data_IF_636143755085
#
_entry.id   IF_636143755085
#
_cell.length_a   1.000
_cell.length_b   1.000
_cell.length_c   1.000
_cell.angle_alpha   90.00
_cell.angle_beta   90.00
_cell.angle_gamma   90.00
#
_symmetry.space_group_name_H-M   'P 1'
#
loop_
_entity.id
_entity.type
_entity.pdbx_description
1 polymer ?
#
# COMPACT_ATOMS: atom_id res chain seq x y z
N UNK A 1 -36.06 -15.91 -65.62
CA UNK A 1 -35.46 -17.16 -65.03
C UNK A 1 -34.34 -16.67 -63.90
N UNK A 2 -34.14 -17.17 -62.97
CA UNK A 2 -33.68 -16.78 -61.90
C UNK A 2 -31.51 -17.36 -61.81
N UNK A 3 -31.48 -16.30 -62.18
CA UNK A 3 -29.47 -16.27 -62.13
C UNK A 3 -29.06 -15.12 -62.42
N UNK A 4 -28.88 -14.12 -61.38
CA UNK A 4 -27.35 -13.55 -61.66
C UNK A 4 -27.44 -12.99 -59.84
N UNK A 5 -27.52 -13.34 -58.80
CA UNK A 5 -27.64 -12.67 -57.52
C UNK A 5 -26.57 -13.34 -56.32
N UNK A 6 -25.32 -13.70 -56.82
CA UNK A 6 -24.70 -14.09 -56.26
C UNK A 6 -23.13 -13.52 -56.56
N UNK A 7 -23.43 -12.51 -56.66
CA UNK A 7 -21.62 -11.55 -56.69
C UNK A 7 -21.16 -10.85 -55.07
N UNK A 8 -22.83 -10.49 -54.45
CA UNK A 8 -22.63 -9.78 -53.49
C UNK A 8 -22.13 -10.22 -52.06
N UNK A 9 -22.12 -11.77 -51.87
CA UNK A 9 -21.87 -12.49 -50.68
C UNK A 9 -19.94 -12.77 -50.36
N UNK A 10 -19.55 -12.86 -51.92
CA UNK A 10 -18.12 -13.11 -51.33
C UNK A 10 -16.93 -12.15 -50.99
N UNK A 11 -17.19 -10.78 -51.28
CA UNK A 11 -16.09 -9.56 -50.87
C UNK A 11 -16.37 -9.22 -49.90
N UNK A 12 -17.86 -9.74 -48.87
CA UNK A 12 -17.85 -9.56 -47.68
C UNK A 12 -17.03 -10.13 -46.29
N UNK A 13 -16.36 -11.25 -47.14
CA UNK A 13 -15.60 -12.58 -46.48
C UNK A 13 -13.77 -11.72 -46.29
N UNK A 14 -13.41 -10.68 -46.83
CA UNK A 14 -12.34 -10.16 -46.55
C UNK A 14 -12.01 -8.48 -45.39
N UNK A 15 -13.38 -8.40 -44.78
CA UNK A 15 -13.09 -7.39 -43.72
C UNK A 15 -13.06 -8.07 -42.27
N UNK A 16 -11.79 -9.08 -42.43
CA UNK A 16 -11.16 -9.09 -41.28
C UNK A 16 -10.40 -7.99 -40.59
N UNK A 17 -11.50 -6.85 -40.06
CA UNK A 17 -11.06 -5.79 -39.30
C UNK A 17 -9.91 -5.96 -38.20
N UNK A 18 -8.15 -5.47 -38.64
CA UNK A 18 -7.18 -5.57 -38.22
C UNK A 18 -7.53 -4.18 -36.86
N UNK A 19 -8.61 -3.47 -37.14
CA UNK A 19 -8.65 -2.23 -36.43
C UNK A 19 -9.91 -2.63 -34.67
N UNK A 20 -10.25 -3.61 -35.05
CA UNK A 20 -11.25 -4.82 -34.32
C UNK A 20 -10.95 -5.01 -33.15
N UNK A 21 -9.73 -5.75 -33.66
CA UNK A 21 -8.94 -6.87 -32.38
C UNK A 21 -7.99 -5.88 -31.41
N UNK A 22 -7.86 -4.25 -31.94
CA UNK A 22 -7.30 -3.93 -30.89
C UNK A 22 -7.95 -3.08 -29.46
N UNK A 23 -9.17 -3.03 -29.49
CA UNK A 23 -9.35 -2.97 -28.41
C UNK A 23 -9.47 -3.96 -27.31
N UNK A 24 -9.91 -5.31 -27.42
CA UNK A 24 -9.69 -6.77 -27.49
C UNK A 24 -8.29 -6.89 -26.67
N UNK A 25 -7.29 -6.86 -27.50
CA UNK A 25 -6.27 -6.90 -26.62
C UNK A 25 -5.68 -6.01 -25.77
N UNK A 26 -6.24 -4.32 -26.04
CA UNK A 26 -5.75 -3.76 -24.82
C UNK A 26 -6.73 -4.08 -23.49
N UNK A 27 -7.92 -4.41 -23.47
CA UNK A 27 -8.43 -5.09 -22.53
C UNK A 27 -8.36 -5.95 -21.70
N UNK A 28 -7.50 -7.07 -22.39
CA UNK A 28 -6.91 -8.42 -21.80
C UNK A 28 -5.31 -7.75 -21.45
N UNK A 29 -4.85 -6.70 -21.80
CA UNK A 29 -3.53 -6.37 -20.73
C UNK A 29 -3.66 -5.65 -19.79
N UNK A 30 -4.85 -4.88 -19.55
CA UNK A 30 -5.54 -3.95 -18.51
C UNK A 30 -6.32 -5.20 -17.70
N UNK A 31 -6.46 -6.09 -18.05
CA UNK A 31 -6.69 -7.42 -17.19
C UNK A 31 -5.83 -8.10 -16.75
N UNK A 32 -4.92 -8.61 -17.47
CA UNK A 32 -3.41 -9.11 -16.92
C UNK A 32 -2.78 -8.42 -16.23
N UNK A 33 -2.54 -7.14 -15.94
CA UNK A 33 -2.21 -6.02 -15.65
C UNK A 33 -2.97 -5.87 -13.93
N UNK A 34 -3.91 -5.90 -14.23
CA UNK A 34 -5.00 -6.12 -12.65
C UNK A 34 -4.51 -7.36 -11.91
N UNK A 35 -5.06 -8.35 -13.11
CA UNK A 35 -5.23 -9.68 -12.20
C UNK A 35 -3.50 -9.87 -11.43
N UNK A 36 -2.08 -9.29 -11.96
CA UNK A 36 -0.97 -9.21 -11.29
C UNK A 36 -0.69 -8.55 -10.07
N UNK A 37 -1.99 -7.58 -9.64
CA UNK A 37 -1.58 -6.91 -8.36
C UNK A 37 -2.67 -7.65 -7.28
N UNK A 38 -3.60 -8.51 -8.15
CA UNK A 38 -4.21 -9.22 -6.91
C UNK A 38 -3.48 -10.11 -6.17
N UNK A 39 -4.08 -9.85 -4.76
CA UNK A 39 -3.73 -10.95 -3.84
C UNK A 39 -2.27 -10.29 -2.83
N UNK A 40 -1.49 -8.78 -3.52
CA UNK A 40 -0.58 -8.53 -2.52
C UNK A 40 -1.35 -8.31 -0.83
N UNK A 41 -0.64 -8.89 -0.09
CA UNK A 41 -0.76 -8.95 1.28
C UNK A 41 -1.01 -6.87 1.84
N UNK A 42 -1.92 -6.22 1.95
CA UNK A 42 -2.15 -5.10 2.56
C UNK A 42 -1.26 -4.87 3.79
N UNK A 43 -0.79 -5.76 4.72
CA UNK A 43 -0.56 -5.85 6.03
C UNK A 43 0.84 -6.09 5.93
N UNK A 44 1.61 -6.29 5.07
CA UNK A 44 2.64 -6.10 5.08
C UNK A 44 3.22 -5.50 4.80
N UNK A 45 4.09 -4.47 5.64
CA UNK A 45 4.26 -3.10 5.66
C UNK A 45 5.80 -3.39 6.65
N UNK A 46 7.23 -3.92 5.88
CA UNK A 46 8.25 -3.97 5.74
C UNK A 46 8.83 -2.70 6.52
N UNK A 47 9.47 -2.91 8.24
CA UNK A 47 9.78 -1.70 8.59
C UNK A 47 11.43 -1.19 8.01
N UNK A 48 11.35 0.18 7.55
CA UNK A 48 12.40 0.19 6.58
C UNK A 48 13.70 0.72 7.73
N UNK A 49 13.58 0.53 9.32
CA UNK A 49 14.52 0.83 10.43
C UNK A 49 14.72 -0.20 11.29
N UNK A 50 14.59 -1.44 10.52
CA UNK A 50 15.23 -3.13 11.37
C UNK A 50 16.92 -2.30 11.52
N UNK A 51 17.61 -2.89 12.38
CA UNK A 51 18.75 -2.62 12.41
C UNK A 51 19.75 -1.13 12.27
N UNK A 52 18.43 -0.01 11.85
CA UNK A 52 19.38 1.42 12.04
C UNK A 52 19.28 2.10 13.31
N UNK A 53 20.15 2.62 13.80
CA UNK A 53 20.43 3.96 14.86
C UNK A 53 19.08 4.85 14.74
N UNK A 54 18.64 4.78 15.91
CA UNK A 54 18.17 5.94 16.15
C UNK A 54 18.73 7.18 15.65
N UNK A 55 17.65 7.64 15.08
CA UNK A 55 17.46 9.37 14.50
C UNK A 55 18.28 10.57 15.63
N UNK A 56 19.17 11.02 15.57
CA UNK A 56 19.60 12.30 16.05
C UNK A 56 18.63 12.98 16.38
N UNK A 57 18.32 13.44 18.01
CA UNK A 57 17.19 14.41 18.07
C UNK A 57 17.87 15.17 19.52
N UNK A 58 17.04 16.24 19.65
CA UNK A 58 17.02 16.96 20.40
C UNK A 58 15.68 17.84 20.63
N UNK A 59 14.70 17.43 21.85
CA UNK A 59 13.71 18.01 22.64
C UNK A 59 13.29 18.43 23.64
N UNK A 60 12.32 19.09 24.20
CA UNK A 60 12.07 19.25 25.33
C UNK A 60 10.53 18.29 25.58
N UNK A 61 10.41 18.35 26.98
CA UNK A 61 9.65 17.05 27.97
C UNK A 61 8.31 17.79 27.96
N UNK A 62 7.33 17.79 27.49
CA UNK A 62 6.18 18.94 27.16
C UNK A 62 5.76 19.19 28.79
N UNK A 63 5.45 18.60 30.28
CA UNK A 63 5.33 19.48 31.18
C UNK A 63 6.36 20.34 31.84
N UNK A 64 7.73 19.90 31.78
CA UNK A 64 8.54 20.58 32.84
C UNK A 64 9.53 21.20 31.83
N UNK A 65 9.87 21.33 30.33
CA UNK A 65 10.43 21.47 29.34
C UNK A 65 12.11 21.30 29.35
N UNK A 66 12.29 19.93 30.25
CA UNK A 66 13.71 19.73 30.50
C UNK A 66 14.03 19.35 28.92
N UNK A 67 15.15 19.37 28.80
CA UNK A 67 16.01 18.59 27.75
C UNK A 67 16.32 17.38 27.39
N UNK A 68 16.00 16.51 26.12
CA UNK A 68 15.79 15.04 26.10
C UNK A 68 16.40 14.84 25.06
N UNK A 69 17.35 13.85 25.21
CA UNK A 69 17.80 13.58 23.27
C UNK A 69 17.92 12.07 23.08
N UNK A 70 18.66 11.26 22.13
CA UNK A 70 18.41 9.81 21.28
C UNK A 70 19.12 9.29 22.29
N UNK A 71 20.67 9.97 23.16
CA UNK A 71 21.18 9.33 23.98
C UNK A 71 20.69 8.75 25.17
N UNK A 72 19.55 9.60 25.81
CA UNK A 72 18.55 9.07 27.06
C UNK A 72 18.08 8.42 26.73
N UNK A 73 17.58 7.81 25.53
CA UNK A 73 16.79 6.80 25.24
C UNK A 73 17.74 5.46 25.34
N UNK A 74 19.03 5.26 25.14
CA UNK A 74 19.98 4.44 24.96
C UNK A 74 20.49 3.24 26.37
N UNK A 75 20.42 1.83 26.31
CA UNK A 75 20.59 1.06 27.69
C UNK A 75 19.88 0.55 27.55
N UNK A 76 18.14 0.68 27.25
CA UNK A 76 17.13 -0.76 27.80
C UNK A 76 16.76 -0.72 26.78
N UNK A 77 15.78 -1.97 26.17
CA UNK A 77 14.81 -2.13 25.53
C UNK A 77 13.90 -1.16 26.01
N UNK A 78 13.76 -0.66 24.81
CA UNK A 78 12.53 0.74 24.66
C UNK A 78 11.47 0.63 23.54
N UNK A 79 10.34 1.04 24.22
CA UNK A 79 8.99 0.69 22.69
C UNK A 79 8.57 2.61 23.13
N UNK A 80 9.22 3.22 22.13
CA UNK A 80 9.09 4.49 21.29
C UNK A 80 7.46 4.46 20.43
N UNK A 81 6.49 5.11 21.48
CA UNK A 81 5.05 5.50 20.61
C UNK A 81 5.12 6.83 20.64
N UNK A 82 4.77 7.24 19.25
CA UNK A 82 4.34 8.63 18.95
C UNK A 82 2.72 8.92 18.19
N UNK A 83 2.83 9.88 19.13
CA UNK A 83 1.20 10.24 19.54
C UNK A 83 0.84 11.88 19.36
N UNK A 84 -0.37 11.66 19.60
CA UNK A 84 -0.98 13.65 20.04
C UNK A 84 -2.62 13.00 20.53
N UNK A 85 -2.70 14.31 21.33
CA UNK A 85 -4.26 14.02 22.05
C UNK A 85 -5.38 14.21 20.47
N UNK A 86 -4.96 14.61 19.51
CA UNK A 86 -5.86 15.09 18.25
C UNK A 86 -6.33 13.36 17.25
N UNK A 87 -5.45 11.90 17.79
CA UNK A 87 -4.96 10.92 17.10
C UNK A 87 -6.07 9.76 17.73
N UNK A 88 -7.01 9.73 16.38
CA UNK A 88 -8.36 8.74 16.89
C UNK A 88 -7.37 6.76 16.98
N UNK A 89 -6.99 7.16 16.22
CA UNK A 89 -5.76 5.88 15.94
C UNK A 89 -5.12 5.31 17.39
N UNK A 90 -4.83 6.41 17.97
CA UNK A 90 -3.57 6.14 19.25
C UNK A 90 -4.54 6.12 20.31
N UNK A 91 -5.74 6.98 20.32
CA UNK A 91 -7.13 6.43 21.60
C UNK A 91 -6.96 5.16 21.13
N UNK A 92 -7.14 4.52 19.94
CA UNK A 92 -7.43 2.54 20.26
C UNK A 92 -6.73 2.26 20.44
N UNK A 93 -4.89 2.00 20.21
CA UNK A 93 -4.05 1.58 20.54
C UNK A 93 -4.00 1.85 22.10
N UNK A 94 -3.97 3.06 22.68
CA UNK A 94 -3.93 3.21 24.35
C UNK A 94 -3.99 2.02 25.28
N UNK A 95 -5.09 1.34 25.33
CA UNK A 95 -5.16 0.11 26.19
C UNK A 95 -4.21 -0.80 25.69
N UNK A 96 -4.23 -1.32 24.68
CA UNK A 96 -2.62 -2.35 24.27
C UNK A 96 -1.61 -2.15 24.91
N UNK A 97 -0.98 -0.74 25.01
CA UNK A 97 -0.05 -0.08 25.29
C UNK A 97 0.28 -0.21 27.01
N UNK A 98 -1.16 0.28 27.48
CA UNK A 98 -0.26 -0.04 29.25
C UNK A 98 -0.40 -1.01 29.41
N UNK A 99 -1.02 -2.50 29.00
CA UNK A 99 -0.87 -3.55 28.92
C UNK A 99 0.13 -4.26 28.34
N UNK A 100 1.15 -3.69 27.36
CA UNK A 100 1.96 -4.17 27.32
C UNK A 100 3.42 -3.50 28.16
N UNK A 101 3.09 -2.35 29.30
CA UNK A 101 3.61 -1.77 29.77
C UNK A 101 3.58 -2.32 31.23
N UNK A 102 2.54 -3.09 31.66
CA UNK A 102 1.81 -3.62 33.32
C UNK A 102 2.56 -5.04 32.88
N UNK A 103 2.60 -5.37 32.10
CA UNK A 103 3.21 -7.22 31.59
C UNK A 103 4.42 -7.23 31.49
N UNK A 104 5.51 -6.10 31.30
CA UNK A 104 6.93 -6.63 31.22
C UNK A 104 7.63 -4.94 31.87
N UNK A 105 6.78 -4.89 32.92
CA UNK A 105 7.65 -4.02 34.06
C UNK A 105 8.43 -5.23 35.14
#
# INVERSE_FOLDING_TARGET
>A
MVYLGKKNFQEKREMTSKKSILPIVFFVLILYFLFSGLGKDPTLIPSPLIGKKIPEFQSKTLLDDTSITEKDLLGNYILLNVWGSWCYACTLEHNNLIDIYETNR
#
